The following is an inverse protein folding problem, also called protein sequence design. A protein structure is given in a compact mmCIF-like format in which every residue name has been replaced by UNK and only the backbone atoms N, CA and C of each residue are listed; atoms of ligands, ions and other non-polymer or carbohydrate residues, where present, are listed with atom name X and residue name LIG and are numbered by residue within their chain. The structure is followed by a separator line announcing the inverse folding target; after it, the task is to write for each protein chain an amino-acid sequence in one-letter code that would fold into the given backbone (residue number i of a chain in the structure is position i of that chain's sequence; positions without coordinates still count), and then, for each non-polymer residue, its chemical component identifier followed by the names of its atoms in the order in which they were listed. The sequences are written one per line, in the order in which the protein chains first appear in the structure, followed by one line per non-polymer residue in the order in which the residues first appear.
data_IF_582866107144
#
_entry.id   IF_582866107144
#
_cell.length_a   1.000
_cell.length_b   1.000
_cell.length_c   1.000
_cell.angle_alpha   90.00
_cell.angle_beta   90.00
_cell.angle_gamma   90.00
#
_symmetry.space_group_name_H-M   'P 1'
#
loop_
_entity.id
_entity.type
_entity.pdbx_description
1 polymer ?
#
# COMPACT_ATOMS: atom_id res chain seq x y z
N UNK A 1 -49.07 -8.04 -26.17
CA UNK A 1 -48.31 -8.50 -24.69
C UNK A 1 -46.70 -8.12 -25.20
N UNK A 2 -46.21 -7.50 -23.74
CA UNK A 2 -45.06 -7.17 -24.07
C UNK A 2 -43.56 -7.84 -24.17
N UNK A 3 -42.92 -7.97 -25.63
CA UNK A 3 -42.21 -9.10 -25.56
C UNK A 3 -40.89 -8.67 -24.18
N UNK A 4 -40.87 -9.26 -23.62
CA UNK A 4 -39.32 -9.05 -22.50
C UNK A 4 -38.37 -9.73 -23.36
N UNK A 5 -37.69 -8.60 -22.95
CA UNK A 5 -36.22 -8.34 -24.33
C UNK A 5 -35.49 -9.30 -23.19
N UNK A 6 -35.10 -10.45 -23.85
CA UNK A 6 -34.01 -11.75 -23.60
C UNK A 6 -32.70 -10.78 -22.95
N UNK A 7 -32.06 -10.88 -21.43
CA UNK A 7 -31.45 -9.99 -20.96
C UNK A 7 -29.80 -11.06 -21.97
N UNK A 8 -29.12 -10.47 -22.59
CA UNK A 8 -28.24 -11.00 -22.96
C UNK A 8 -26.98 -11.00 -21.69
N UNK A 9 -26.48 -12.51 -21.72
CA UNK A 9 -25.95 -13.16 -20.88
C UNK A 9 -24.48 -12.82 -20.53
N UNK A 10 -24.08 -11.93 -21.64
CA UNK A 10 -22.51 -11.47 -21.93
C UNK A 10 -22.73 -9.92 -21.20
N UNK A 11 -23.84 -8.99 -21.17
CA UNK A 11 -23.66 -7.77 -20.94
C UNK A 11 -23.79 -7.96 -19.01
N UNK A 12 -24.79 -9.00 -18.44
CA UNK A 12 -25.10 -9.03 -17.40
C UNK A 12 -23.26 -9.61 -16.64
N UNK A 13 -22.88 -10.41 -17.24
CA UNK A 13 -21.56 -11.00 -17.25
C UNK A 13 -20.51 -9.67 -17.22
N UNK A 14 -20.21 -8.82 -17.69
CA UNK A 14 -19.41 -7.85 -17.34
C UNK A 14 -19.76 -6.50 -16.66
N UNK A 15 -21.19 -6.49 -16.06
CA UNK A 15 -22.01 -5.82 -15.06
C UNK A 15 -21.27 -6.45 -13.72
N UNK A 16 -20.79 -7.49 -13.92
CA UNK A 16 -20.72 -8.04 -12.45
C UNK A 16 -19.20 -7.94 -12.37
N UNK A 17 -18.35 -8.07 -13.38
CA UNK A 17 -16.68 -8.26 -13.15
C UNK A 17 -16.26 -5.97 -13.40
N UNK A 18 -17.02 -5.35 -13.89
CA UNK A 18 -16.92 -4.12 -13.65
C UNK A 18 -17.79 -3.95 -11.92
N UNK A 19 -18.75 -4.27 -10.94
CA UNK A 19 -18.95 -4.10 -9.82
C UNK A 19 -17.83 -4.60 -9.20
N UNK A 20 -16.93 -5.79 -9.67
CA UNK A 20 -15.71 -7.07 -8.80
C UNK A 20 -15.10 -5.50 -8.71
N UNK A 21 -14.32 -5.18 -10.39
CA UNK A 21 -13.01 -4.27 -10.49
C UNK A 21 -13.36 -2.96 -9.51
N UNK A 22 -14.20 -2.07 -9.42
CA UNK A 22 -14.41 -1.22 -8.22
C UNK A 22 -14.29 -1.09 -7.46
N UNK A 23 -14.63 -2.77 -6.80
CA UNK A 23 -14.30 -3.30 -4.92
C UNK A 23 -12.63 -3.50 -5.21
N UNK A 24 -12.20 -3.64 -5.96
CA UNK A 24 -10.31 -4.66 -6.07
C UNK A 24 -10.02 -2.78 -6.18
N UNK A 25 -10.24 -1.96 -6.72
CA UNK A 25 -9.28 -0.72 -6.95
C UNK A 25 -9.76 0.03 -5.71
N UNK A 26 -10.93 0.14 -4.79
CA UNK A 26 -11.06 1.11 -3.78
C UNK A 26 -9.96 0.35 -2.91
N UNK A 27 -9.96 -1.58 -2.80
CA UNK A 27 -8.90 -1.93 -1.70
C UNK A 27 -7.77 -1.62 -1.93
N UNK A 28 -7.10 -1.36 -3.43
CA UNK A 28 -5.83 -1.58 -3.75
C UNK A 28 -5.46 0.37 -3.91
N UNK A 29 -6.69 1.20 -3.79
CA UNK A 29 -6.70 2.33 -3.23
C UNK A 29 -6.08 2.89 -2.17
N UNK A 30 -6.66 2.29 -1.04
CA UNK A 30 -6.63 2.83 0.10
C UNK A 30 -4.99 1.78 1.15
N UNK A 31 -4.98 0.81 0.41
CA UNK A 31 -3.52 0.19 0.64
C UNK A 31 -2.45 1.28 0.45
N UNK A 32 -2.85 2.04 -0.89
CA UNK A 32 -1.77 2.88 -1.32
C UNK A 32 -1.57 3.96 -0.29
N UNK A 33 -2.84 4.56 -0.02
CA UNK A 33 -2.60 5.57 0.40
C UNK A 33 -2.16 5.48 2.14
N UNK A 34 -2.34 3.94 2.69
CA UNK A 34 -2.07 3.66 4.23
C UNK A 34 -0.33 3.59 4.14
N UNK A 35 -0.10 2.57 3.03
CA UNK A 35 0.98 2.74 2.80
C UNK A 35 2.01 4.40 2.71
N UNK A 36 1.24 5.23 1.78
CA UNK A 36 2.13 6.42 1.54
C UNK A 36 1.85 7.12 2.75
N UNK A 37 1.32 7.02 4.20
CA UNK A 37 0.92 7.50 5.16
C UNK A 37 2.17 7.49 6.38
N UNK A 38 2.56 5.39 5.95
CA UNK A 38 3.65 5.10 7.09
C UNK A 38 5.13 5.47 6.02
N UNK A 39 4.64 5.94 5.02
CA UNK A 39 6.12 6.03 4.78
C UNK A 39 6.81 7.81 4.83
N UNK A 40 5.77 8.42 4.90
CA UNK A 40 6.25 9.76 5.24
C UNK A 40 6.57 9.89 6.88
N UNK A 41 6.06 9.12 7.11
CA UNK A 41 6.43 9.60 9.01
C UNK A 41 7.95 8.82 8.97
N UNK A 42 8.13 7.52 8.52
CA UNK A 42 9.43 7.15 8.44
C UNK A 42 10.35 7.81 7.68
N UNK A 43 10.07 8.95 6.91
CA UNK A 43 11.08 9.58 6.14
C UNK A 43 11.03 11.20 6.78
N UNK A 44 10.18 11.48 7.25
CA UNK A 44 10.58 12.60 8.39
C UNK A 44 11.27 13.11 8.62
N UNK A 45 12.06 14.17 8.49
CA UNK A 45 13.60 14.21 8.90
C UNK A 45 13.95 15.66 10.35
N UNK A 46 12.77 15.37 11.39
CA UNK A 46 12.49 16.07 12.20
C UNK A 46 12.97 15.92 13.56
N UNK A 47 13.93 16.48 13.90
CA UNK A 47 14.48 16.26 15.72
C UNK A 47 14.82 14.62 15.58
N UNK A 48 15.82 14.40 15.20
CA UNK A 48 16.30 13.17 15.63
C UNK A 48 17.09 13.11 16.38
N UNK A 49 16.16 12.72 17.90
CA UNK A 49 16.88 12.68 19.26
C UNK A 49 16.86 10.55 19.50
N UNK A 50 17.32 10.16 20.18
CA UNK A 50 17.83 8.69 20.36
C UNK A 50 16.33 7.94 20.58
N UNK A 51 15.14 8.71 21.12
CA UNK A 51 14.07 8.26 21.19
C UNK A 51 13.30 8.26 19.81
N UNK A 52 13.43 9.17 19.25
CA UNK A 52 12.53 9.45 18.11
C UNK A 52 13.26 8.94 16.67
N UNK A 53 14.31 8.23 17.23
CA UNK A 53 15.17 7.19 16.05
C UNK A 53 14.61 5.69 16.72
N UNK A 54 14.34 5.19 17.77
CA UNK A 54 13.69 4.26 18.03
C UNK A 54 12.22 4.18 17.55
N UNK A 55 11.10 4.96 17.47
CA UNK A 55 10.28 5.12 17.17
C UNK A 55 10.00 4.93 15.49
N UNK A 56 11.04 5.43 14.74
CA UNK A 56 11.16 5.28 13.53
C UNK A 56 11.62 4.08 13.08
N UNK A 57 12.34 3.51 13.45
CA UNK A 57 13.01 1.85 13.72
C UNK A 57 11.51 1.03 14.13
N UNK A 58 10.85 1.11 14.66
CA UNK A 58 9.63 0.77 15.11
C UNK A 58 8.38 0.93 13.67
N UNK A 59 8.42 1.95 13.41
CA UNK A 59 7.60 2.45 12.41
C UNK A 59 8.09 1.65 10.97
N UNK A 60 9.34 1.42 10.60
CA UNK A 60 9.98 1.00 9.76
C UNK A 60 9.31 -0.92 9.76
N UNK A 61 9.48 -1.20 10.60
CA UNK A 61 8.78 -2.85 11.86
C UNK A 61 7.62 -2.80 10.96
N UNK A 62 6.56 -1.67 11.17
CA UNK A 62 5.40 -1.54 10.68
C UNK A 62 5.08 -1.57 9.56
N UNK A 63 5.57 -1.02 9.01
CA UNK A 63 5.70 -0.65 7.50
C UNK A 63 6.34 -1.85 6.71
N UNK A 64 6.94 -2.56 7.19
CA UNK A 64 7.26 -4.24 6.61
C UNK A 64 6.19 -5.19 6.66
N UNK A 65 5.45 -5.24 7.90
CA UNK A 65 4.31 -5.98 8.20
C UNK A 65 3.30 -5.79 7.24
N UNK A 66 2.92 -4.34 7.09
CA UNK A 66 1.89 -3.74 6.10
C UNK A 66 2.38 -4.29 4.54
N UNK A 67 3.62 -4.32 4.32
CA UNK A 67 3.91 -4.50 2.77
C UNK A 67 3.98 -6.02 2.73
N UNK A 68 4.28 -7.02 3.93
CA UNK A 68 4.14 -8.15 3.02
C UNK A 68 2.43 -9.02 3.05
N UNK A 69 1.49 -8.53 4.26
CA UNK A 69 -0.08 -8.01 4.24
C UNK A 69 -0.55 -7.48 3.26
N UNK A 70 -0.23 -6.72 2.42
CA UNK A 70 -0.63 -5.69 0.98
C UNK A 70 -0.50 -6.88 -0.14
N UNK A 71 0.91 -7.54 -0.35
CA UNK A 71 1.73 -8.33 -0.89
C UNK A 71 0.74 -9.73 -0.76
N UNK A 72 0.88 -10.32 0.12
CA UNK A 72 -0.24 -11.63 0.08
C UNK A 72 -1.47 -11.53 -0.50
N UNK A 73 -1.82 -10.39 0.06
CA UNK A 73 -3.37 -10.28 -0.81
C UNK A 73 -3.27 -10.19 -2.17
N UNK A 74 -2.46 -9.82 -2.55
CA UNK A 74 -2.42 -9.34 -4.28
C UNK A 74 -2.34 -7.98 -4.31
N UNK A 75 -2.88 -7.07 -3.40
CA UNK A 75 -3.01 -5.65 -3.21
C UNK A 75 -1.82 -4.32 -3.92
N UNK A 76 -0.59 -5.29 -3.48
CA UNK A 76 0.73 -4.96 -4.36
C UNK A 76 1.64 -5.77 -5.35
N UNK A 77 2.40 -5.68 -5.65
CA UNK A 77 3.67 -6.82 -6.20
C UNK A 77 4.48 -7.16 -5.54
N UNK A 78 5.21 -8.00 -5.78
CA UNK A 78 6.28 -8.47 -4.47
C UNK A 78 7.50 -7.75 -5.04
N UNK A 79 7.85 -7.32 -6.16
CA UNK A 79 8.58 -6.21 -6.34
C UNK A 79 8.77 -4.74 -6.07
N UNK A 80 7.38 -4.40 -6.16
CA UNK A 80 7.00 -3.05 -5.14
C UNK A 80 6.99 -2.89 -4.22
N UNK A 81 6.90 -4.24 -3.32
CA UNK A 81 7.17 -4.20 -2.05
C UNK A 81 8.67 -4.40 -1.61
N UNK A 82 9.07 -5.17 -2.33
CA UNK A 82 10.80 -5.15 -1.76
C UNK A 82 11.58 -3.85 -2.30
N UNK A 83 10.99 -3.18 -2.84
CA UNK A 83 11.85 -1.79 -3.28
C UNK A 83 11.26 -1.08 -2.46
N UNK A 84 10.32 -0.75 -1.86
CA UNK A 84 9.74 0.01 -1.07
C UNK A 84 10.91 -0.37 0.19
N UNK A 85 10.65 -1.38 0.66
CA UNK A 85 11.36 -1.81 1.65
C UNK A 85 12.73 -1.48 1.64
N UNK A 86 13.70 -1.64 0.69
CA UNK A 86 14.74 -1.41 0.47
C UNK A 86 15.19 0.03 0.39
N UNK A 87 14.18 0.64 -0.18
CA UNK A 87 13.93 2.36 -0.25
C UNK A 87 14.19 3.30 1.34
N UNK A 88 13.14 2.68 1.79
CA UNK A 88 12.70 2.99 3.33
C UNK A 88 14.03 2.64 4.40
N UNK A 89 14.89 1.42 4.20
CA UNK A 89 16.03 1.56 5.41
C UNK A 89 17.14 2.21 4.25
N UNK A 90 16.99 2.07 3.55
CA UNK A 90 18.84 3.02 2.75
C UNK A 90 18.33 4.53 3.44
N UNK A 91 17.20 5.13 3.46
CA UNK A 91 16.55 6.62 3.72
C UNK A 91 16.93 6.51 5.05
N UNK A 92 16.28 5.57 5.86
CA UNK A 92 16.31 5.90 7.63
C UNK A 92 17.74 5.67 8.08
N UNK A 93 18.77 4.88 7.28
CA UNK A 93 19.93 4.45 7.45
C UNK A 93 20.83 6.10 6.99
N UNK A 94 20.21 6.13 5.95
CA UNK A 94 20.95 7.59 5.62
C UNK A 94 20.73 8.93 6.74
N UNK A 95 19.49 8.92 7.25
CA UNK A 95 18.93 10.20 8.25
C UNK A 95 19.87 9.85 9.60
N UNK A 96 19.49 8.99 9.63
CA UNK A 96 20.44 8.39 11.57
C UNK A 96 22.18 8.72 11.05
N UNK A 97 22.77 8.57 10.24
CA UNK A 97 24.48 8.60 9.77
C UNK A 97 24.44 10.12 8.90
N UNK A 98 23.55 11.13 8.50
CA UNK A 98 24.17 12.38 8.49
C UNK A 98 23.71 13.24 9.85
N UNK A 99 23.02 12.67 10.79
CA UNK A 99 23.24 13.52 12.01
C UNK A 99 24.18 12.95 13.25
N UNK A 100 24.96 11.66 12.76
CA UNK A 100 25.85 11.26 13.79
C UNK A 100 27.23 11.75 13.12
#
# INVERSE_FOLDING_TARGET
MAVKKKVNSRAKSRAKELKKERVRYELRRRAKKQIKKQLSFVVETNNLTEEIIKEKQGALSLLYKTLDSKQSKGLITKGRANRLKSKSTKKLNQLISSDA
#
